data_IF_948156664815
#
_entry.id   IF_948156664815
#
_cell.length_a   1.000
_cell.length_b   1.000
_cell.length_c   1.000
_cell.angle_alpha   90.00
_cell.angle_beta   90.00
_cell.angle_gamma   90.00
#
_symmetry.space_group_name_H-M   'P 1'
#
loop_
_entity.id
_entity.type
_entity.pdbx_description
1 polymer ?
#
# COMPACT_ATOMS: atom_id res chain seq x y z
N UNK A 1 2.54 18.50 -6.20
CA UNK A 1 2.27 17.09 -5.48
C UNK A 1 1.64 17.49 -4.47
N UNK A 2 0.03 17.57 -4.32
CA UNK A 2 -0.49 17.37 -2.86
C UNK A 2 -0.13 16.29 -1.92
N UNK A 3 -0.98 15.99 -0.75
CA UNK A 3 -0.97 14.90 0.48
C UNK A 3 -1.78 14.05 -0.13
N UNK A 4 -2.94 14.43 -0.94
CA UNK A 4 -3.86 13.71 -1.49
C UNK A 4 -3.03 12.39 -2.87
N UNK A 5 -1.85 12.99 -3.30
CA UNK A 5 -1.37 12.25 -4.25
C UNK A 5 -0.67 11.22 -3.62
N UNK A 6 0.08 11.33 -2.49
CA UNK A 6 0.51 9.88 -1.44
C UNK A 6 -0.81 9.36 -0.84
N UNK A 7 -1.54 9.90 -0.36
CA UNK A 7 -2.76 9.13 -0.20
C UNK A 7 -3.08 8.00 -1.10
N UNK A 8 -3.36 8.57 -2.57
CA UNK A 8 -3.72 7.58 -3.58
C UNK A 8 -2.30 6.45 -4.02
N UNK A 9 -1.62 6.71 -3.80
CA UNK A 9 -0.75 5.74 -3.91
C UNK A 9 -0.75 4.42 -2.46
N UNK A 10 -0.86 4.83 -1.49
CA UNK A 10 -1.31 3.88 -0.55
C UNK A 10 -2.10 3.43 -1.14
N UNK A 11 -3.26 3.89 -0.88
CA UNK A 11 -4.87 2.99 -1.25
C UNK A 11 -4.49 2.46 -2.34
N UNK A 12 -4.16 2.18 -3.38
CA UNK A 12 -3.52 1.81 -4.81
C UNK A 12 -3.01 0.05 -4.23
N UNK A 13 -2.13 0.64 -3.27
CA UNK A 13 -1.72 -1.08 -2.75
C UNK A 13 -3.04 -2.22 -2.25
N UNK A 14 -3.63 -1.28 -1.60
CA UNK A 14 -4.97 -1.96 -1.10
C UNK A 14 -5.94 -2.38 -2.36
N UNK A 15 -6.21 -1.63 -3.04
CA UNK A 15 -7.24 -1.78 -4.52
C UNK A 15 -6.11 -3.32 -5.16
N UNK A 16 -4.53 -3.23 -5.12
CA UNK A 16 -4.33 -4.06 -5.89
C UNK A 16 -4.23 -5.64 -5.13
N UNK A 17 -4.06 -5.61 -3.63
CA UNK A 17 -4.14 -6.79 -3.14
C UNK A 17 -5.77 -7.07 -3.23
N UNK A 18 -6.57 -6.86 -3.31
CA UNK A 18 -8.50 -6.84 -3.34
C UNK A 18 -7.76 -7.40 -4.69
N UNK A 19 -7.97 -7.09 -5.99
CA UNK A 19 -7.89 -7.16 -7.29
C UNK A 19 -6.65 -9.13 -7.35
N UNK A 20 -5.99 -9.01 -6.71
CA UNK A 20 -5.17 -10.58 -6.37
C UNK A 20 -6.40 -11.53 -5.68
N UNK A 21 -6.91 -10.96 -4.81
CA UNK A 21 -7.58 -11.81 -4.28
C UNK A 21 -8.64 -11.78 -4.91
N UNK A 22 -9.45 -11.54 -5.73
CA UNK A 22 -10.45 -11.46 -6.63
C UNK A 22 -10.16 -12.55 -7.89
N UNK A 23 -9.20 -12.04 -8.21
CA UNK A 23 -8.59 -13.14 -9.20
C UNK A 23 -8.31 -14.59 -8.75
N UNK A 24 -7.93 -14.98 -7.41
CA UNK A 24 -7.42 -15.95 -6.97
C UNK A 24 -8.81 -16.89 -6.74
N UNK A 25 -9.88 -15.98 -6.31
CA UNK A 25 -10.81 -16.70 -6.04
C UNK A 25 -11.41 -17.26 -7.24
N UNK A 26 -11.27 -16.55 -8.72
CA UNK A 26 -11.73 -16.68 -10.02
C UNK A 26 -11.19 -17.89 -10.77
N UNK A 27 -10.14 -18.43 -10.23
CA UNK A 27 -8.98 -19.61 -10.76
C UNK A 27 -8.71 -20.51 -9.99
N UNK A 28 -8.82 -22.22 -10.44
CA UNK A 28 -8.72 -22.72 -9.93
C UNK A 28 -7.08 -23.11 -10.01
N UNK A 29 -6.60 -22.85 -8.47
CA UNK A 29 -4.91 -22.98 -8.27
C UNK A 29 -4.13 -24.39 -7.58
N UNK A 30 -3.18 -24.40 -8.30
CA UNK A 30 -2.25 -25.60 -7.40
C UNK A 30 -1.79 -24.77 -5.76
N UNK A 31 -1.60 -25.67 -5.10
CA UNK A 31 -0.89 -25.18 -4.11
C UNK A 31 0.32 -23.98 -4.03
N UNK A 32 1.22 -24.37 -5.05
CA UNK A 32 2.47 -23.63 -5.10
C UNK A 32 1.99 -22.36 -6.15
N UNK A 33 0.69 -22.25 -6.69
CA UNK A 33 -0.02 -21.06 -7.43
C UNK A 33 -0.15 -19.99 -6.33
N UNK A 34 -0.75 -20.84 -5.42
CA UNK A 34 -1.89 -20.12 -4.34
C UNK A 34 -0.86 -19.43 -3.54
N UNK A 35 0.12 -20.33 -2.83
CA UNK A 35 1.45 -19.40 -2.44
C UNK A 35 1.98 -18.54 -2.97
N UNK A 36 2.47 -18.42 -3.94
CA UNK A 36 3.07 -17.24 -4.33
C UNK A 36 2.05 -15.96 -5.32
N UNK A 37 0.57 -15.84 -4.83
CA UNK A 37 -0.18 -15.07 -4.99
C UNK A 37 -0.59 -14.36 -3.59
N UNK A 38 -0.27 -15.25 -2.06
CA UNK A 38 -0.31 -14.69 -0.95
C UNK A 38 0.97 -13.90 -0.71
N UNK A 39 1.92 -14.70 -1.08
CA UNK A 39 3.73 -14.32 -1.18
C UNK A 39 3.51 -12.53 -2.23
N UNK A 40 3.11 -12.72 -3.35
CA UNK A 40 2.67 -11.07 -3.91
C UNK A 40 2.12 -10.26 -2.90
N UNK A 41 0.79 -10.63 -2.23
CA UNK A 41 0.08 -9.70 -1.35
C UNK A 41 1.04 -9.08 -0.67
N UNK A 42 1.86 -10.47 0.35
CA UNK A 42 2.82 -10.18 1.61
C UNK A 42 3.72 -8.74 1.08
N UNK A 43 4.16 -9.05 -0.31
CA UNK A 43 5.30 -8.30 -0.68
C UNK A 43 4.55 -7.05 -0.94
N UNK A 44 3.23 -6.95 -1.40
CA UNK A 44 2.77 -5.37 -2.04
C UNK A 44 2.39 -4.57 -0.71
N UNK A 45 1.73 -5.39 0.43
CA UNK A 45 1.32 -4.95 2.11
C UNK A 45 3.06 -3.90 2.83
N UNK A 46 4.30 -4.95 2.66
CA UNK A 46 5.68 -4.29 3.39
C UNK A 46 5.78 -3.44 2.62
N UNK A 47 5.68 -3.22 1.10
CA UNK A 47 5.89 -1.45 0.11
C UNK A 47 4.99 -0.53 0.96
N UNK A 48 3.73 -0.75 0.92
CA UNK A 48 2.80 0.06 1.76
C UNK A 48 3.22 0.06 2.82
N UNK A 49 3.63 -0.62 3.90
CA UNK A 49 3.89 0.01 5.06
C UNK A 49 5.19 1.08 4.94
N UNK A 50 6.42 0.62 4.10
CA UNK A 50 7.49 1.09 3.93
C UNK A 50 7.35 2.73 3.41
N UNK A 51 6.31 2.57 2.43
CA UNK A 51 6.00 4.15 1.94
C UNK A 51 5.14 4.88 3.00
N UNK A 52 4.20 4.54 3.82
CA UNK A 52 3.81 5.12 4.39
C UNK A 52 4.64 5.48 5.74
N UNK A 53 5.83 4.56 5.91
CA UNK A 53 6.64 5.23 6.78
C UNK A 53 7.43 6.33 6.37
N UNK A 54 7.66 6.25 5.07
CA UNK A 54 8.96 7.07 4.53
C UNK A 54 8.34 8.53 4.14
N UNK A 55 7.28 8.54 2.90
CA UNK A 55 6.22 9.68 2.96
C UNK A 55 6.58 10.53 3.89
N UNK A 56 5.96 11.08 5.12
CA UNK A 56 6.20 12.05 5.94
C UNK A 56 7.60 12.76 6.29
N UNK A 57 8.66 11.94 5.76
CA UNK A 57 9.96 12.20 6.29
C UNK A 57 10.94 12.60 5.42
N UNK A 58 9.90 12.98 3.76
CA UNK A 58 10.77 13.57 2.66
C UNK A 58 11.09 14.87 2.36
N UNK A 59 12.58 15.37 3.05
CA UNK A 59 12.76 16.52 3.31
C UNK A 59 12.40 17.61 1.89
N UNK A 60 11.58 17.47 1.17
CA UNK A 60 11.23 18.69 0.26
C UNK A 60 9.69 19.10 0.36
N UNK A 61 9.40 18.08 0.98
CA UNK A 61 7.80 18.75 1.70
C UNK A 61 7.53 19.51 2.65
N UNK A 62 6.52 20.61 2.50
CA UNK A 62 6.50 22.00 3.91
C UNK A 62 5.85 20.80 5.16
N UNK A 63 6.26 21.45 5.92
CA UNK A 63 5.81 21.36 7.30
C UNK A 63 4.19 20.62 7.19
N UNK A 64 3.89 21.54 6.90
CA UNK A 64 2.18 21.50 6.91
C UNK A 64 1.88 20.26 5.98
N UNK A 65 2.54 19.47 4.94
CA UNK A 65 2.50 18.22 4.71
C UNK A 65 2.54 17.08 5.16
N UNK A 66 3.79 17.15 5.46
CA UNK A 66 4.23 16.05 6.32
C UNK A 66 3.45 15.84 8.16
N UNK A 67 2.80 17.27 8.19
CA UNK A 67 1.97 16.84 9.70
C UNK A 67 1.01 15.89 9.13
N UNK A 68 0.14 16.78 7.69
CA UNK A 68 -1.11 15.96 7.48
C UNK A 68 -0.86 14.65 7.03
N UNK A 69 0.09 14.08 6.26
CA UNK A 69 0.63 12.64 5.89
C UNK A 69 1.04 11.70 7.15
N UNK A 70 1.54 12.73 8.63
CA UNK A 70 1.95 11.81 9.91
C UNK A 70 0.21 11.39 10.49
N UNK A 71 -0.59 12.39 10.83
CA UNK A 71 -1.86 12.22 10.72
C UNK A 71 -2.55 10.82 10.44
N UNK A 72 -2.64 10.96 9.15
CA UNK A 72 -3.83 10.17 7.82
C UNK A 72 -3.40 9.06 7.94
N UNK A 73 -1.78 8.78 8.02
CA UNK A 73 -1.02 7.55 7.65
C UNK A 73 -1.17 6.64 9.08
N UNK A 74 -1.23 7.53 10.40
CA UNK A 74 -0.94 6.78 11.62
C UNK A 74 -2.36 6.21 11.89
N UNK A 75 -3.48 6.74 10.96
CA UNK A 75 -5.16 5.91 11.16
C UNK A 75 -5.12 4.66 10.05
N UNK A 76 -4.42 4.63 9.40
CA UNK A 76 -3.91 3.25 8.22
C UNK A 76 -3.22 2.17 8.50
N UNK A 77 -2.54 2.57 9.77
CA UNK A 77 -1.78 0.87 9.66
C UNK A 77 -2.31 0.41 11.22
#
# INVERSE_FOLDING_TARGET
MQAEDFYRVISEFDFICDDIDEIKDNISLTEKEDHKFSQAIVSIEKAKKILTDLFPKIKSLTADMREDLQEEFADMC
#
